data_IF_143300939509
#
_entry.id   IF_143300939509
#
_cell.length_a   1.000
_cell.length_b   1.000
_cell.length_c   1.000
_cell.angle_alpha   90.00
_cell.angle_beta   90.00
_cell.angle_gamma   90.00
#
_symmetry.space_group_name_H-M   'P 1'
#
loop_
_entity.id
_entity.type
_entity.pdbx_description
1 polymer ?
#
# COMPACT_ATOMS: atom_id res chain seq x y z
N UNK A 1 -5.72 13.82 8.86
CA UNK A 1 -6.98 13.11 8.91
C UNK A 1 -6.53 11.45 8.87
N UNK A 2 -6.65 10.95 9.85
CA UNK A 2 -6.54 9.48 10.02
C UNK A 2 -4.88 9.05 9.82
N UNK A 3 -4.97 7.97 11.08
CA UNK A 3 -3.31 8.19 12.01
C UNK A 3 -2.98 6.05 11.75
N UNK A 4 -3.23 5.84 10.73
CA UNK A 4 -3.51 4.45 10.40
C UNK A 4 -2.08 3.59 9.90
N UNK A 5 -2.44 3.23 8.22
CA UNK A 5 -1.34 2.80 7.96
C UNK A 5 -0.45 3.57 7.53
N UNK A 6 -0.54 4.96 6.36
CA UNK A 6 0.14 5.51 6.25
C UNK A 6 0.49 7.14 7.17
N UNK A 7 -0.87 7.33 7.90
CA UNK A 7 -0.55 8.20 8.30
C UNK A 7 0.72 8.54 9.42
N UNK A 8 0.65 7.56 10.39
CA UNK A 8 2.24 7.78 11.14
C UNK A 8 3.45 7.91 9.94
N UNK A 9 3.72 7.22 9.11
CA UNK A 9 4.97 7.67 8.33
C UNK A 9 4.84 8.54 7.92
N UNK A 10 3.69 9.46 7.09
CA UNK A 10 3.71 10.54 6.20
C UNK A 10 3.70 11.64 7.24
N UNK A 11 2.75 11.64 8.49
CA UNK A 11 2.79 12.88 9.31
C UNK A 11 4.16 13.14 10.23
N UNK A 12 5.11 12.10 11.00
CA UNK A 12 6.20 12.34 11.36
C UNK A 12 7.53 12.55 10.34
N UNK A 13 7.05 11.71 9.05
CA UNK A 13 8.51 12.63 7.92
C UNK A 13 8.11 14.49 7.81
N UNK A 14 7.04 14.79 7.29
CA UNK A 14 6.47 15.86 7.33
C UNK A 14 7.17 16.99 8.74
N UNK A 15 6.94 16.58 9.54
CA UNK A 15 7.17 17.00 11.06
C UNK A 15 8.83 16.99 11.27
N UNK A 16 9.34 16.21 10.98
CA UNK A 16 10.75 16.04 11.03
C UNK A 16 11.43 16.70 9.67
N UNK A 17 10.58 17.18 8.96
CA UNK A 17 11.30 17.84 7.60
C UNK A 17 10.75 19.10 8.03
N UNK A 18 10.31 19.70 9.01
CA UNK A 18 10.07 21.28 9.43
C UNK A 18 8.82 21.93 9.15
N UNK A 19 7.45 20.71 8.39
CA UNK A 19 6.03 21.38 8.05
C UNK A 19 5.54 21.22 9.97
N UNK A 20 4.31 22.13 9.72
CA UNK A 20 3.44 22.59 10.96
C UNK A 20 2.96 21.40 10.60
N UNK A 21 2.43 20.26 11.72
CA UNK A 21 1.65 18.92 11.20
C UNK A 21 0.87 19.04 12.45
N UNK A 22 -0.40 18.60 12.28
CA UNK A 22 -1.58 18.43 13.29
C UNK A 22 -2.07 16.86 12.66
N UNK A 23 -2.52 16.15 13.53
CA UNK A 23 -3.48 15.05 13.29
C UNK A 23 -4.66 15.38 13.57
N UNK A 24 -5.67 14.38 12.64
CA UNK A 24 -7.20 14.65 13.03
C UNK A 24 -7.46 12.77 13.25
N UNK A 25 -7.81 12.77 14.74
CA UNK A 25 -7.87 11.17 14.60
C UNK A 25 -9.17 10.93 15.72
N UNK A 26 -10.24 9.95 15.37
CA UNK A 26 -11.13 9.18 16.66
C UNK A 26 -10.55 8.47 17.78
N UNK A 27 -11.11 8.91 19.06
CA UNK A 27 -10.83 8.16 20.21
C UNK A 27 -10.61 6.60 20.37
N UNK A 28 -9.74 5.98 20.51
CA UNK A 28 -9.25 4.33 20.47
C UNK A 28 -7.81 4.10 20.20
N UNK A 29 -7.52 2.83 19.91
CA UNK A 29 -6.49 2.13 20.09
C UNK A 29 -5.45 3.04 18.69
N UNK A 30 -5.52 3.83 17.48
CA UNK A 30 -5.09 4.40 16.38
C UNK A 30 -4.89 6.29 17.38
N UNK A 31 -5.64 6.47 18.15
CA UNK A 31 -5.82 7.87 19.08
C UNK A 31 -4.59 7.74 20.19
N UNK A 32 -4.44 6.55 20.63
CA UNK A 32 -3.06 6.38 21.69
C UNK A 32 -2.15 5.81 21.38
N UNK A 33 -1.95 5.18 19.72
CA UNK A 33 -0.48 5.16 19.05
C UNK A 33 -0.04 6.86 18.81
N UNK A 34 -1.09 7.81 18.47
CA UNK A 34 -0.68 9.08 17.85
C UNK A 34 -0.04 9.42 19.37
N UNK A 35 -0.76 9.63 20.78
CA UNK A 35 0.33 10.17 21.78
C UNK A 35 1.33 9.33 21.83
N UNK A 36 1.55 8.44 21.99
CA UNK A 36 2.56 7.60 22.32
C UNK A 36 3.64 8.22 21.34
N UNK A 37 3.30 8.37 19.81
CA UNK A 37 4.48 8.89 19.33
C UNK A 37 4.47 10.41 19.16
N UNK A 38 3.81 11.16 19.99
CA UNK A 38 4.23 12.39 20.34
C UNK A 38 3.59 13.54 20.00
N UNK A 39 2.14 13.13 19.84
CA UNK A 39 1.63 13.79 18.75
C UNK A 39 0.55 14.24 20.30
N UNK A 40 -0.09 15.43 20.87
CA UNK A 40 -0.02 16.56 21.77
C UNK A 40 -1.70 16.85 21.82
N UNK A 41 -2.77 15.94 22.37
CA UNK A 41 -3.95 16.82 22.59
C UNK A 41 -4.11 17.58 22.63
N UNK A 42 -5.01 18.22 21.94
CA UNK A 42 -5.12 20.15 21.84
C UNK A 42 -4.26 20.85 21.83
N UNK A 43 -3.06 20.22 20.95
CA UNK A 43 -2.38 20.98 20.13
C UNK A 43 -1.37 20.74 19.12
N UNK A 44 -1.36 19.00 18.66
CA UNK A 44 -0.98 18.54 17.32
C UNK A 44 -1.90 17.65 17.38
N UNK A 45 -3.18 17.21 17.79
CA UNK A 45 -3.70 16.01 18.30
C UNK A 45 -5.23 16.34 18.45
N UNK A 46 -6.22 16.12 17.64
CA UNK A 46 -7.43 17.21 17.33
C UNK A 46 -8.31 15.73 16.86
N UNK A 47 -9.84 16.06 16.74
CA UNK A 47 -11.01 15.47 16.05
C UNK A 47 -10.91 15.57 14.69
N UNK A 48 -11.60 15.17 13.78
CA UNK A 48 -11.29 14.88 12.15
C UNK A 48 -11.66 16.39 12.08
N UNK A 49 -12.71 16.97 12.62
CA UNK A 49 -13.35 18.50 12.33
C UNK A 49 -12.74 19.43 12.81
N UNK A 50 -12.14 19.33 13.89
CA UNK A 50 -10.40 20.84 14.18
C UNK A 50 -9.77 20.56 13.42
N UNK A 51 -9.16 19.39 12.89
CA UNK A 51 -8.17 19.09 12.10
C UNK A 51 -8.15 19.90 10.52
N UNK A 52 -9.70 19.24 10.05
CA UNK A 52 -10.10 19.78 9.01
C UNK A 52 -10.30 21.55 8.83
N UNK A 53 -10.74 22.13 9.63
CA UNK A 53 -11.05 23.45 10.19
C UNK A 53 -9.73 23.98 10.18
N UNK A 54 -8.76 23.73 10.48
CA UNK A 54 -7.00 24.33 11.05
C UNK A 54 -6.53 24.14 9.64
N UNK A 55 -6.31 22.92 9.19
CA UNK A 55 -5.47 22.30 8.16
C UNK A 55 -5.78 23.54 7.21
N UNK A 56 -4.45 23.88 5.79
CA UNK A 56 -4.11 24.14 4.92
C UNK A 56 -4.10 23.41 3.60
N UNK A 57 -3.66 21.68 3.83
CA UNK A 57 -3.62 20.89 3.21
C UNK A 57 -4.55 20.15 4.21
N UNK A 58 -5.27 19.10 3.68
CA UNK A 58 -6.12 18.14 4.30
C UNK A 58 -5.66 16.82 3.94
N UNK A 59 -4.79 16.03 4.95
CA UNK A 59 -4.75 14.86 4.20
C UNK A 59 -5.44 13.86 4.16
N UNK A 60 -6.00 12.86 3.46
CA UNK A 60 -7.56 11.67 3.40
C UNK A 60 -6.35 10.69 4.18
N UNK A 61 -6.11 10.19 4.96
CA UNK A 61 -5.33 8.77 5.32
C UNK A 61 -5.69 8.04 5.71
N UNK A 62 -7.10 7.65 5.58
CA UNK A 62 -8.15 6.99 6.31
C UNK A 62 -8.45 5.77 5.45
N UNK A 63 -8.29 4.77 5.43
CA UNK A 63 -9.35 3.65 4.46
C UNK A 63 -10.56 4.00 3.72
N UNK A 64 -10.38 3.34 2.51
CA UNK A 64 -11.13 3.81 1.46
C UNK A 64 -13.24 3.91 1.97
N UNK A 65 -13.21 3.10 2.55
CA UNK A 65 -14.71 2.80 3.08
C UNK A 65 -14.54 3.94 4.60
N UNK A 66 -13.47 4.09 5.24
CA UNK A 66 -13.61 5.09 5.90
C UNK A 66 -13.57 6.58 5.61
N UNK A 67 -13.21 7.15 4.12
CA UNK A 67 -13.05 8.07 3.94
C UNK A 67 -14.49 8.27 3.23
N UNK A 68 -15.06 7.43 2.64
CA UNK A 68 -16.78 7.64 2.06
C UNK A 68 -17.46 8.13 3.62
N UNK A 69 -17.01 7.04 4.76
CA UNK A 69 -18.12 7.38 5.88
C UNK A 69 -18.29 9.05 6.38
N UNK A 70 -16.75 9.37 6.57
CA UNK A 70 -16.20 10.92 7.20
C UNK A 70 -16.24 12.12 6.12
N UNK A 71 -16.87 11.37 4.79
CA UNK A 71 -16.66 12.67 3.59
C UNK A 71 -17.58 14.03 4.11
N UNK A 72 -18.95 13.58 4.77
CA UNK A 72 -19.91 14.81 5.10
C UNK A 72 -19.52 15.62 6.19
N UNK A 73 -19.01 14.72 6.86
CA UNK A 73 -18.37 15.86 7.99
C UNK A 73 -17.25 16.58 7.78
N UNK A 74 -16.28 16.36 6.49
CA UNK A 74 -14.62 16.82 6.15
C UNK A 74 -15.07 17.75 5.55
N UNK A 75 -16.13 17.89 4.10
CA UNK A 75 -15.92 18.21 3.51
C UNK A 75 -16.71 20.05 3.69
N UNK A 76 -17.73 20.03 4.80
CA UNK A 76 -17.99 21.85 4.73
C UNK A 76 -16.86 22.67 5.42
N UNK A 77 -15.63 21.75 5.43
CA UNK A 77 -13.70 22.67 5.87
C UNK A 77 -13.10 22.78 4.68
N UNK A 78 -13.71 21.99 3.47
CA UNK A 78 -13.08 21.97 2.51
C UNK A 78 -13.22 23.81 1.45
N UNK A 79 -12.44 24.62 1.97
CA UNK A 79 -12.97 26.05 1.42
C UNK A 79 -12.33 26.43 0.71
N UNK A 80 -11.98 27.44 -0.65
CA UNK A 80 -11.36 28.15 -1.43
C UNK A 80 -9.75 28.12 -0.57
N UNK A 81 -8.92 28.13 -1.44
CA UNK A 81 -7.77 28.18 -0.88
C UNK A 81 -6.83 27.06 -0.23
N UNK A 82 -7.98 26.06 0.18
CA UNK A 82 -7.19 24.71 0.81
C UNK A 82 -6.98 23.47 0.09
N UNK A 83 -6.28 23.00 0.20
CA UNK A 83 -5.65 21.47 -0.76
C UNK A 83 -5.82 20.14 0.26
N UNK A 84 -6.88 19.60 -0.99
CA UNK A 84 -7.03 18.09 -0.21
C UNK A 84 -5.89 17.00 -1.20
N UNK A 85 -5.67 16.27 0.26
CA UNK A 85 -4.35 15.68 -0.72
C UNK A 85 -4.65 14.36 -0.68
N UNK A 86 -4.29 13.30 -1.39
CA UNK A 86 -4.63 11.75 -1.08
C UNK A 86 -2.96 11.31 -1.43
N UNK A 87 -3.10 10.07 -1.12
CA UNK A 87 -2.00 8.59 -0.87
C UNK A 87 -2.40 7.75 -1.45
N UNK A 88 -3.18 7.44 -2.24
CA UNK A 88 -4.07 7.09 -3.11
C UNK A 88 -5.16 7.12 -4.17
N UNK A 89 -5.31 7.00 -5.45
CA UNK A 89 -6.16 7.49 -6.43
C UNK A 89 -7.86 7.10 -6.09
N UNK A 90 -7.66 5.83 -5.60
CA UNK A 90 -8.96 5.31 -5.19
C UNK A 90 -10.82 6.48 -4.86
N UNK A 91 -10.94 7.15 -4.08
CA UNK A 91 -11.90 7.48 -3.28
C UNK A 91 -12.11 8.72 -4.80
N UNK A 92 -11.34 9.37 -5.36
CA UNK A 92 -11.72 10.34 -6.44
C UNK A 92 -11.90 9.89 -8.29
N UNK A 93 -11.05 8.11 -7.92
CA UNK A 93 -11.31 7.87 -9.42
C UNK A 93 -12.51 7.31 -9.23
N UNK A 94 -13.27 6.59 -8.64
CA UNK A 94 -14.35 5.92 -8.32
C UNK A 94 -15.22 6.82 -7.31
N UNK A 95 -15.36 8.22 -7.54
CA UNK A 95 -16.34 9.34 -7.12
C UNK A 95 -17.43 8.83 -7.34
N UNK A 96 -18.37 8.43 -8.51
CA UNK A 96 -19.81 7.77 -8.49
C UNK A 96 -19.91 6.71 -7.63
N UNK A 97 -19.01 6.15 -7.50
CA UNK A 97 -19.49 4.86 -5.98
C UNK A 97 -19.09 5.33 -4.80
N UNK A 98 -18.08 6.58 -4.32
CA UNK A 98 -17.82 6.85 -3.34
C UNK A 98 -18.26 7.52 -2.68
N UNK A 99 -19.39 8.42 -3.68
CA UNK A 99 -19.59 10.18 -2.84
C UNK A 99 -18.67 10.85 -2.99
N UNK A 100 -17.35 10.72 -2.71
CA UNK A 100 -15.99 11.76 -2.58
C UNK A 100 -15.83 12.33 -3.63
N UNK A 101 -16.57 13.85 -3.76
CA UNK A 101 -16.49 15.13 -4.94
C UNK A 101 -16.29 15.87 -4.23
N UNK A 102 -14.64 16.45 -4.68
CA UNK A 102 -14.08 17.59 -3.69
C UNK A 102 -15.16 19.15 -4.47
N UNK A 103 -15.07 19.78 -3.60
CA UNK A 103 -14.85 21.45 -4.11
C UNK A 103 -14.47 21.64 -5.31
N UNK A 104 -14.72 22.78 -6.23
CA UNK A 104 -14.07 22.97 -7.46
C UNK A 104 -12.80 24.39 -7.09
N UNK A 105 -12.96 25.03 -6.18
CA UNK A 105 -12.61 26.14 -5.52
C UNK A 105 -11.13 25.99 -4.83
N UNK A 106 -10.69 24.44 -4.55
CA UNK A 106 -9.89 24.20 -3.67
C UNK A 106 -8.62 23.30 -5.00
N UNK A 107 -7.59 22.95 -4.38
CA UNK A 107 -6.90 22.28 -4.84
C UNK A 107 -6.81 20.38 -4.17
N UNK A 108 -6.83 19.72 -5.77
CA UNK A 108 -6.71 18.47 -5.25
C UNK A 108 -5.76 17.20 -5.73
N UNK A 109 -4.48 17.29 -4.89
CA UNK A 109 -3.48 16.61 -5.44
C UNK A 109 -3.35 14.83 -4.37
N UNK A 110 -2.45 14.30 -5.01
CA UNK A 110 -2.19 12.96 -5.04
C UNK A 110 -0.59 12.68 -4.65
N UNK A 111 0.04 11.99 -3.69
CA UNK A 111 1.25 11.62 -3.89
C UNK A 111 1.16 10.11 -3.30
N UNK A 112 1.69 9.32 -4.32
CA UNK A 112 1.26 7.76 -3.82
C UNK A 112 2.78 7.04 -3.36
N UNK A 113 3.07 6.86 -2.21
CA UNK A 113 4.20 6.08 -1.95
C UNK A 113 3.98 4.27 -2.44
N UNK A 114 5.17 4.19 -3.42
CA UNK A 114 5.06 2.43 -3.28
C UNK A 114 5.79 1.46 -2.48
N UNK A 115 4.89 1.69 -1.66
CA UNK A 115 4.65 0.46 -0.67
C UNK A 115 3.98 0.92 0.66
N UNK A 116 3.99 0.41 2.01
CA UNK A 116 3.75 0.45 3.42
C UNK A 116 3.84 1.86 3.76
N UNK A 117 3.39 2.72 4.79
CA UNK A 117 3.42 3.81 5.85
C UNK A 117 4.89 3.39 6.81
N UNK A 118 5.14 2.22 6.90
CA UNK A 118 6.14 1.66 7.68
C UNK A 118 7.30 1.93 7.11
N UNK A 119 7.37 1.37 5.59
CA UNK A 119 8.80 1.45 4.33
C UNK A 119 9.04 2.57 4.26
N UNK A 120 7.93 3.71 4.15
CA UNK A 120 8.07 4.99 3.83
C UNK A 120 9.08 5.52 5.37
N UNK A 121 8.64 4.98 6.63
CA UNK A 121 9.10 5.88 7.88
C UNK A 121 10.42 5.16 7.32
N UNK A 122 10.54 4.19 7.85
CA UNK A 122 12.30 3.38 7.66
C UNK A 122 13.18 4.09 7.26
N UNK A 123 12.67 3.84 5.58
CA UNK A 123 13.73 4.45 4.26
C UNK A 123 13.93 5.78 4.83
N UNK A 124 12.91 6.38 5.23
CA UNK A 124 13.35 8.24 5.39
C UNK A 124 14.34 8.09 6.51
N UNK A 125 14.40 7.89 7.41
CA UNK A 125 15.10 7.35 8.69
C UNK A 125 16.59 6.66 7.84
N UNK A 126 16.57 6.41 7.49
CA UNK A 126 17.85 5.80 6.70
C UNK A 126 18.71 6.63 5.90
N UNK A 127 17.94 7.47 5.63
CA UNK A 127 18.34 8.82 4.70
C UNK A 127 18.18 8.20 3.07
N UNK A 128 16.87 7.20 3.03
CA UNK A 128 16.70 6.60 1.54
C UNK A 128 15.57 7.32 1.46
N UNK A 129 14.87 6.60 0.16
CA UNK A 129 12.98 7.72 -0.23
C UNK A 129 12.72 6.38 -0.74
N UNK A 130 11.60 6.39 -0.76
CA UNK A 130 10.29 5.56 -1.47
C UNK A 130 9.93 6.16 -2.61
N UNK A 131 9.81 4.95 -3.75
CA UNK A 131 9.52 5.96 -5.24
C UNK A 131 7.87 5.89 -4.62
N UNK A 132 7.17 7.56 -5.33
CA UNK A 132 6.07 7.76 -5.46
C UNK A 132 5.80 8.36 -6.62
N UNK A 133 4.60 7.88 -7.09
CA UNK A 133 3.58 8.21 -8.32
C UNK A 133 2.96 10.21 -7.70
N UNK A 134 2.67 11.20 -8.86
CA UNK A 134 2.13 12.13 -7.86
C UNK A 134 1.32 12.35 -9.22
N UNK A 135 0.36 13.06 -8.91
CA UNK A 135 -0.71 13.63 -9.73
C UNK A 135 -1.15 14.76 -9.65
N UNK A 136 -2.40 15.56 -10.25
CA UNK A 136 -2.73 17.25 -9.57
C UNK A 136 -4.18 16.38 -10.24
N UNK A 137 -4.96 16.63 -10.11
CA UNK A 137 -6.66 15.88 -10.08
C UNK A 137 -7.05 17.20 -10.68
N UNK A 138 -7.22 18.36 -9.56
CA UNK A 138 -7.84 19.67 -9.73
C UNK A 138 -6.46 20.94 -9.36
N UNK A 139 -6.81 21.88 -10.23
CA UNK A 139 -5.62 22.95 -9.64
C UNK A 139 -6.25 24.40 -10.00
N UNK A 140 -6.90 24.96 -8.87
CA UNK A 140 -7.93 25.60 -8.43
C UNK A 140 -6.90 26.92 -8.38
N UNK A 141 -5.29 27.02 -7.42
CA UNK A 141 -4.95 27.80 -7.18
C UNK A 141 -3.65 28.50 -8.90
N UNK A 142 -3.28 27.34 -9.19
CA UNK A 142 -2.03 27.45 -10.56
C UNK A 142 -1.41 27.00 -9.68
N UNK A 143 -1.12 26.84 -8.74
CA UNK A 143 -0.18 26.01 -8.00
C UNK A 143 -0.04 24.33 -7.77
N UNK A 144 -1.04 23.87 -7.81
CA UNK A 144 -1.26 22.78 -7.11
C UNK A 144 -0.04 21.93 -7.97
N UNK A 145 0.73 21.67 -8.36
CA UNK A 145 1.81 20.39 -8.99
C UNK A 145 2.86 21.02 -8.01
N UNK A 146 3.08 22.52 -7.72
CA UNK A 146 4.42 22.49 -6.97
C UNK A 146 3.94 22.68 -5.65
N UNK A 147 2.87 22.45 -5.06
CA UNK A 147 2.42 21.73 -3.99
C UNK A 147 2.94 20.38 -3.62
N UNK A 148 2.23 19.67 -4.94
CA UNK A 148 2.53 18.16 -4.85
C UNK A 148 4.07 17.72 -4.68
N UNK A 149 4.71 18.35 -5.41
CA UNK A 149 6.10 18.24 -5.36
C UNK A 149 7.17 18.29 -4.30
N UNK A 150 6.11 19.60 -3.45
CA UNK A 150 6.80 20.22 -2.38
C UNK A 150 6.27 19.28 -1.17
N UNK A 151 5.03 18.85 -0.95
CA UNK A 151 4.40 17.21 -0.13
C UNK A 151 5.36 16.47 -0.35
N UNK A 152 5.93 15.87 -2.28
CA UNK A 152 5.95 14.68 -1.98
C UNK A 152 7.59 14.30 -1.37
N UNK A 153 8.40 15.71 -1.26
CA UNK A 153 9.42 16.20 -0.65
C UNK A 153 8.97 15.91 0.70
N UNK A 154 8.18 16.25 0.99
CA UNK A 154 8.15 16.33 2.80
C UNK A 154 7.58 15.27 3.31
N UNK A 155 7.31 14.53 2.75
CA UNK A 155 6.70 13.01 3.45
C UNK A 155 8.42 11.77 3.35
N UNK A 156 9.47 12.48 2.53
CA UNK A 156 10.60 11.08 2.23
C UNK A 156 10.44 11.18 0.84
N UNK A 157 10.12 10.95 0.01
CA UNK A 157 9.82 10.67 -1.50
C UNK A 157 11.70 10.21 -2.19
N UNK A 158 11.56 9.50 -2.45
CA UNK A 158 12.87 8.96 -3.31
C UNK A 158 12.67 9.85 -4.75
N UNK A 159 12.58 9.01 -5.60
CA UNK A 159 12.38 9.06 -7.15
C UNK A 159 10.64 9.47 -7.05
N UNK A 160 9.76 10.46 -7.66
CA UNK A 160 9.23 10.95 -7.64
C UNK A 160 8.67 11.09 -9.60
N UNK A 161 7.37 9.93 -9.70
CA UNK A 161 6.99 10.07 -11.76
C UNK A 161 5.54 10.56 -11.45
N UNK A 162 5.04 11.62 -12.72
CA UNK A 162 4.23 11.77 -12.80
C UNK A 162 2.94 10.41 -13.59
N UNK A 163 1.60 10.69 -12.74
CA UNK A 163 0.43 10.31 -13.34
C UNK A 163 -0.77 10.51 -13.26
N UNK A 164 -1.85 10.39 -13.41
CA UNK A 164 -3.53 10.72 -12.96
C UNK A 164 -3.75 9.74 -11.70
N UNK A 165 -4.83 10.19 -11.05
CA UNK A 165 -5.75 9.55 -10.14
C UNK A 165 -6.37 8.08 -10.74
N UNK A 166 -6.71 8.15 -11.91
CA UNK A 166 -7.09 7.31 -12.70
C UNK A 166 -6.27 5.83 -13.06
N UNK A 167 -5.04 6.22 -13.43
CA UNK A 167 -3.57 5.26 -13.61
C UNK A 167 -3.11 4.72 -12.73
N UNK A 168 -2.79 5.37 -11.52
CA UNK A 168 -2.57 5.17 -9.83
C UNK A 168 -3.78 4.27 -9.42
N UNK A 169 -5.19 4.25 -9.55
CA UNK A 169 -5.90 4.16 -8.70
C UNK A 169 -5.88 2.36 -9.69
N UNK A 170 -5.81 2.50 -10.66
CA UNK A 170 -5.80 1.19 -11.89
C UNK A 170 -4.80 0.24 -11.38
N UNK A 171 -3.91 0.74 -11.83
CA UNK A 171 -2.30 -0.03 -11.52
C UNK A 171 -2.20 -0.21 -10.01
N UNK A 172 -2.55 0.49 -9.25
CA UNK A 172 -2.03 -0.17 -7.70
C UNK A 172 -3.21 -0.84 -7.50
N UNK A 173 -4.52 -1.26 -7.68
CA UNK A 173 -4.90 -2.22 -7.27
C UNK A 173 -5.07 -3.08 -8.32
N UNK A 174 -4.62 -3.24 -9.16
CA UNK A 174 -4.00 -4.35 -10.11
C UNK A 174 -2.89 -4.94 -9.61
N UNK A 175 -1.66 -4.10 -9.07
CA UNK A 175 -0.76 -4.49 -8.36
C UNK A 175 -0.65 -5.72 -7.03
N UNK A 176 -1.74 -4.65 -6.17
CA UNK A 176 -1.76 -5.71 -4.92
C UNK A 176 -2.49 -6.55 -5.23
N UNK A 177 -3.66 -7.23 -5.96
CA UNK A 177 -3.91 -8.36 -6.33
C UNK A 177 -3.49 -9.19 -7.28
N UNK A 178 -2.44 -8.73 -8.24
CA UNK A 178 -1.53 -9.29 -8.89
C UNK A 178 -0.28 -9.44 -8.37
N UNK A 179 0.91 -8.95 -9.28
CA UNK A 179 2.38 -10.02 -8.36
C UNK A 179 2.94 -9.28 -7.16
N UNK A 180 2.14 -8.35 -6.88
CA UNK A 180 2.81 -7.72 -5.11
C UNK A 180 2.36 -8.86 -4.31
N UNK A 181 0.79 -9.06 -3.92
CA UNK A 181 0.38 -9.62 -2.88
C UNK A 181 -0.64 -11.40 -3.59
N UNK A 182 -1.53 -10.59 -4.14
CA UNK A 182 -2.51 -11.90 -4.28
C UNK A 182 -2.08 -12.96 -5.12
N UNK A 183 -1.27 -12.61 -6.88
CA UNK A 183 -1.11 -13.34 -6.98
C UNK A 183 0.40 -14.39 -6.72
N UNK A 184 1.15 -13.82 -6.21
CA UNK A 184 2.49 -14.20 -5.25
C UNK A 184 2.16 -15.44 -4.41
N UNK A 185 0.96 -15.19 -3.26
CA UNK A 185 0.41 -15.75 -2.83
C UNK A 185 -0.31 -16.85 -3.20
N UNK A 186 -0.94 -16.85 -4.66
CA UNK A 186 -1.18 -18.16 -4.92
C UNK A 186 -0.84 -19.20 -5.33
N UNK A 187 0.50 -18.57 -6.07
CA UNK A 187 2.09 -19.29 -6.85
C UNK A 187 2.67 -19.88 -5.88
N UNK A 188 3.53 -19.11 -4.77
CA UNK A 188 3.95 -19.77 -3.76
C UNK A 188 2.99 -21.28 -3.15
N UNK A 189 1.38 -20.87 -2.38
CA UNK A 189 0.71 -21.64 -1.82
C UNK A 189 0.95 -23.27 -3.24
N UNK A 190 0.06 -22.75 -4.84
CA UNK A 190 0.36 -23.95 -5.70
C UNK A 190 1.46 -24.67 -5.45
N UNK A 191 2.46 -24.16 -5.91
CA UNK A 191 3.83 -24.89 -5.60
C UNK A 191 3.89 -26.02 -4.41
N UNK A 192 3.62 -25.40 -3.53
CA UNK A 192 3.81 -25.96 -2.06
C UNK A 192 3.21 -27.16 -1.99
N UNK A 193 1.52 -27.25 -2.04
CA UNK A 193 0.62 -28.07 -3.04
C UNK A 193 1.52 -29.25 -3.39
N UNK A 194 1.41 -28.77 -4.47
CA UNK A 194 2.67 -29.65 -5.57
C UNK A 194 3.24 -30.88 -5.01
N UNK A 195 4.85 -30.28 -4.16
CA UNK A 195 5.47 -30.39 -3.76
C UNK A 195 4.93 -31.78 -2.53
N UNK A 196 3.95 -30.93 -1.61
CA UNK A 196 3.85 -31.87 -0.85
C UNK A 196 2.77 -33.01 -1.40
N UNK A 197 2.19 -33.09 -2.23
CA UNK A 197 1.18 -34.24 -2.53
C UNK A 197 2.92 -35.19 -3.39
N UNK A 198 3.99 -34.87 -4.00
CA UNK A 198 4.89 -36.01 -4.26
C UNK A 198 5.44 -36.17 -3.10
N UNK A 199 5.20 -35.99 -1.52
CA UNK A 199 6.02 -36.62 -0.74
C UNK A 199 7.40 -35.70 -0.22
N UNK A 200 7.27 -34.15 -0.52
CA UNK A 200 8.36 -33.94 0.14
C UNK A 200 7.68 -32.91 1.58
N UNK A 201 8.56 -32.80 2.24
CA UNK A 201 8.13 -32.88 3.65
C UNK A 201 7.63 -31.09 3.82
N UNK A 202 6.85 -30.57 4.74
CA UNK A 202 6.53 -29.17 5.06
C UNK A 202 8.10 -28.17 5.07
N UNK A 203 9.17 -28.98 5.60
CA UNK A 203 10.21 -28.11 5.83
C UNK A 203 10.73 -27.92 4.23
N UNK A 204 10.51 -28.76 3.52
CA UNK A 204 11.46 -29.43 1.73
C UNK A 204 10.31 -28.24 1.14
N UNK A 205 9.38 -28.48 1.01
CA UNK A 205 8.66 -27.69 0.46
C UNK A 205 8.43 -26.05 0.95
N UNK A 206 8.80 -25.25 1.81
CA UNK A 206 8.72 -24.21 2.08
C UNK A 206 10.18 -23.54 1.70
N UNK A 207 10.99 -24.21 1.97
CA UNK A 207 12.40 -23.80 1.79
C UNK A 207 12.58 -23.25 0.03
N UNK A 208 12.33 -24.41 -0.36
CA UNK A 208 12.00 -24.39 -2.35
C UNK A 208 10.90 -23.87 -2.82
N UNK A 209 10.25 -22.83 -2.17
CA UNK A 209 9.19 -22.09 -2.49
C UNK A 209 9.21 -20.86 -2.11
N UNK A 210 9.49 -20.80 -0.69
CA UNK A 210 9.42 -19.51 0.43
C UNK A 210 10.59 -18.73 0.71
N UNK A 211 11.40 -19.57 1.22
CA UNK A 211 12.58 -19.37 1.85
C UNK A 211 13.79 -18.63 1.26
N UNK A 212 14.08 -19.96 -0.02
CA UNK A 212 15.47 -19.56 -0.95
C UNK A 212 14.46 -18.25 -1.28
N UNK A 213 13.31 -18.13 -2.39
CA UNK A 213 12.76 -16.61 -2.75
C UNK A 213 13.16 -15.33 -2.29
N UNK A 214 12.34 -15.62 -0.67
CA UNK A 214 12.90 -14.39 -0.01
C UNK A 214 13.90 -13.65 0.54
N UNK A 215 14.85 -15.12 0.98
CA UNK A 215 16.10 -14.51 1.56
C UNK A 215 17.58 -14.45 0.57
N UNK A 216 17.39 -15.14 -0.54
CA UNK A 216 18.07 -15.23 -1.28
C UNK A 216 17.98 -14.42 -2.91
N UNK A 217 16.66 -14.98 -3.39
CA UNK A 217 16.85 -14.70 -4.73
C UNK A 217 16.04 -13.70 -5.29
N UNK A 218 15.04 -12.94 -4.50
CA UNK A 218 14.54 -11.67 -3.98
C UNK A 218 15.16 -10.59 -4.36
N UNK A 219 15.82 -10.41 -3.31
CA UNK A 219 17.29 -9.49 -2.67
C UNK A 219 17.89 -9.43 -3.79
N UNK A 220 18.68 -10.16 -4.94
CA UNK A 220 19.72 -10.39 -5.72
C UNK A 220 18.92 -9.58 -7.39
N UNK A 221 17.48 -10.15 -7.25
CA UNK A 221 16.80 -9.94 -8.74
C UNK A 221 16.10 -8.32 -8.68
N UNK A 222 15.98 -7.84 -7.15
CA UNK A 222 15.58 -6.71 -6.95
C UNK A 222 16.38 -5.48 -7.05
N UNK A 223 17.46 -6.00 -6.59
CA UNK A 223 19.19 -5.22 -6.59
C UNK A 223 19.67 -4.64 -8.14
N UNK A 224 19.73 -6.11 -8.93
CA UNK A 224 20.59 -6.05 -10.11
C UNK A 224 19.72 -6.97 -11.30
N UNK A 225 18.70 -6.86 -11.09
CA UNK A 225 17.65 -7.63 -12.40
C UNK A 225 17.48 -9.11 -12.44
N UNK A 226 16.66 -9.62 -13.13
CA UNK A 226 16.39 -11.31 -13.07
C UNK A 226 17.05 -11.79 -13.86
N UNK A 227 18.00 -11.00 -15.13
CA UNK A 227 18.99 -11.85 -16.15
C UNK A 227 20.22 -11.89 -15.07
N UNK A 228 20.52 -10.92 -14.45
CA UNK A 228 21.72 -10.73 -13.75
C UNK A 228 21.66 -12.12 -12.74
N UNK A 229 20.64 -12.24 -11.67
CA UNK A 229 20.20 -13.43 -10.97
C UNK A 229 20.18 -14.75 -11.90
N UNK A 230 19.93 -15.15 -13.00
CA UNK A 230 20.02 -16.22 -14.00
C UNK A 230 21.63 -16.28 -13.90
N UNK A 231 21.93 -15.20 -14.28
CA UNK A 231 23.87 -15.70 -15.34
C UNK A 231 24.51 -16.34 -13.66
N UNK A 232 23.99 -15.79 -12.43
CA UNK A 232 24.62 -16.28 -10.87
C UNK A 232 24.16 -17.41 -10.72
N UNK A 233 22.98 -18.31 -11.23
CA UNK A 233 22.76 -19.63 -10.42
C UNK A 233 22.99 -20.83 -11.73
N UNK A 234 23.63 -21.77 -11.35
CA UNK A 234 23.44 -22.69 -12.10
C UNK A 234 23.21 -23.13 -13.32
N UNK A 235 24.02 -23.65 -14.39
CA UNK A 235 23.15 -23.62 -16.10
C UNK A 235 22.18 -24.62 -16.03
N UNK A 236 21.89 -25.38 -14.95
CA UNK A 236 20.55 -26.32 -14.98
C UNK A 236 19.36 -25.35 -14.45
N UNK A 237 19.61 -24.77 -13.50
CA UNK A 237 18.60 -23.78 -12.98
C UNK A 237 18.49 -22.72 -14.28
N UNK A 238 19.35 -22.14 -14.73
CA UNK A 238 19.42 -21.23 -16.10
C UNK A 238 18.20 -22.00 -17.30
N UNK A 239 18.76 -22.81 -17.65
CA UNK A 239 18.25 -23.72 -18.51
C UNK A 239 16.51 -23.62 -18.11
N UNK A 240 16.38 -24.23 -17.19
CA UNK A 240 14.64 -25.14 -16.64
C UNK A 240 13.96 -23.52 -16.59
N UNK A 241 14.35 -22.57 -15.69
CA UNK A 241 13.76 -21.20 -15.80
C UNK A 241 13.34 -20.26 -16.95
N UNK A 242 14.22 -20.42 -17.92
CA UNK A 242 14.19 -19.79 -19.28
C UNK A 242 13.46 -20.81 -20.18
N UNK A 243 13.14 -21.84 -19.83
CA UNK A 243 12.41 -22.62 -20.65
C UNK A 243 10.37 -22.71 -20.03
N UNK A 244 10.54 -22.80 -18.76
CA UNK A 244 9.20 -22.74 -18.22
C UNK A 244 8.57 -21.24 -17.58
N UNK A 245 9.16 -20.19 -17.71
CA UNK A 245 8.99 -18.52 -17.84
C UNK A 245 7.80 -18.41 -19.08
N UNK A 246 8.06 -18.63 -20.08
CA UNK A 246 7.09 -18.48 -20.66
C UNK A 246 5.62 -19.36 -20.91
N UNK A 247 5.78 -20.77 -20.52
CA UNK A 247 4.48 -21.08 -20.25
C UNK A 247 3.42 -20.90 -19.02
N UNK A 248 4.14 -20.28 -18.31
CA UNK A 248 3.74 -19.50 -16.59
C UNK A 248 3.34 -18.25 -17.47
N UNK A 249 3.87 -17.53 -18.45
CA UNK A 249 3.49 -16.24 -18.54
C UNK A 249 1.93 -16.82 -19.83
N UNK A 250 1.95 -16.92 -20.67
CA UNK A 250 0.77 -17.65 -21.24
C UNK A 250 -0.18 -18.18 -20.63
N UNK A 251 0.20 -19.03 -19.06
CA UNK A 251 -0.81 -18.99 -18.22
C UNK A 251 -1.33 -18.39 -17.50
N UNK A 252 -0.65 -17.35 -17.27
CA UNK A 252 -1.33 -15.88 -15.88
C UNK A 252 -1.95 -14.87 -16.98
N UNK A 253 -0.89 -14.47 -18.34
CA UNK A 253 -1.74 -13.40 -18.71
C UNK A 253 -3.19 -13.05 -19.08
N UNK A 254 -3.90 -14.59 -18.92
CA UNK A 254 -5.31 -14.19 -19.33
C UNK A 254 -6.04 -13.34 -18.33
N UNK A 255 -5.57 -14.91 -16.81
CA UNK A 255 -5.94 -14.05 -15.68
C UNK A 255 -6.03 -12.26 -15.49
N UNK A 256 -4.24 -12.02 -15.66
CA UNK A 256 -4.09 -10.53 -15.71
C UNK A 256 -5.07 -10.01 -16.29
N UNK A 257 -5.40 -9.82 -17.52
CA UNK A 257 -5.93 -9.37 -18.45
C UNK A 257 -7.14 -9.04 -17.95
N UNK A 258 -8.10 -9.98 -17.23
CA UNK A 258 -9.24 -10.19 -16.19
C UNK A 258 -9.48 -9.51 -15.41
N UNK A 259 -8.40 -9.75 -14.63
CA UNK A 259 -8.22 -9.19 -12.92
C UNK A 259 -8.07 -6.77 -13.65
N UNK A 260 -7.19 -6.92 -14.89
CA UNK A 260 -7.28 -5.57 -15.19
C UNK A 260 -8.47 -4.83 -15.62
N UNK A 261 -9.09 -5.76 -16.10
CA UNK A 261 -10.64 -5.58 -16.43
C UNK A 261 -11.27 -5.60 -15.76
N UNK A 262 -11.56 -6.15 -14.85
CA UNK A 262 -12.45 -5.91 -13.35
C UNK A 262 -11.88 -5.22 -12.45
N UNK A 263 -11.01 -4.13 -12.18
CA UNK A 263 -10.38 -3.10 -11.75
C UNK A 263 -10.73 -2.08 -12.58
N UNK A 264 -10.38 -1.72 -13.65
CA UNK A 264 -10.88 -0.90 -14.82
C UNK A 264 -12.20 -0.34 -14.70
N UNK A 265 -13.15 -1.29 -14.48
CA UNK A 265 -14.43 -1.47 -14.88
C UNK A 265 -15.17 -0.68 -12.91
N UNK A 266 -14.11 -0.79 -12.17
CA UNK A 266 -14.69 -0.53 -10.82
C UNK A 266 -15.35 -1.58 -9.95
N UNK A 267 -15.39 -2.58 -10.81
CA UNK A 267 -15.83 -3.76 -10.28
C UNK A 267 -14.79 -4.04 -8.74
N UNK A 268 -13.71 -4.19 -8.95
CA UNK A 268 -13.28 -4.59 -7.56
C UNK A 268 -13.06 -3.28 -6.70
N UNK A 269 -13.21 -2.18 -7.11
CA UNK A 269 -13.23 -0.88 -5.96
C UNK A 269 -14.76 -1.22 -5.51
N UNK A 270 -15.94 -1.25 -5.89
CA UNK A 270 -17.23 -1.93 -5.30
C UNK A 270 -17.28 -3.18 -4.29
N UNK A 271 -15.96 -4.02 -4.52
CA UNK A 271 -16.17 -5.25 -4.30
C UNK A 271 -15.50 -4.81 -2.31
N UNK A 272 -14.44 -4.51 -2.62
CA UNK A 272 -13.51 -3.47 -1.65
C UNK A 272 -14.77 -2.47 -0.33
N UNK A 273 -15.26 -1.61 -1.07
CA UNK A 273 -16.62 -0.74 -0.27
C UNK A 273 -17.47 -1.75 0.33
N UNK A 274 -17.96 -2.65 -0.49
CA UNK A 274 -19.52 -3.43 0.26
C UNK A 274 -18.64 -4.37 1.18
N UNK A 275 -17.46 -5.06 0.94
CA UNK A 275 -16.89 -5.87 2.20
C UNK A 275 -16.17 -5.29 3.22
N UNK A 276 -15.77 -3.35 3.13
CA UNK A 276 -14.95 -3.37 4.08
C UNK A 276 -16.12 -2.00 5.03
N UNK A 277 -17.20 -1.89 4.65
CA UNK A 277 -17.95 -1.03 5.25
C UNK A 277 -18.99 -1.96 5.96
N UNK A 278 -19.01 -3.19 5.61
CA UNK A 278 -19.76 -4.17 7.14
C UNK A 278 -19.16 -3.82 8.62
N UNK A 279 -20.32 -4.02 9.73
CA UNK A 279 -19.49 -3.50 11.06
C UNK A 279 -18.52 -4.42 11.65
N UNK A 280 -18.66 -6.14 10.91
CA UNK A 280 -18.21 -7.05 11.03
C UNK A 280 -16.70 -7.32 10.43
N UNK A 281 -16.27 -6.60 9.21
CA UNK A 281 -15.39 -6.86 8.68
C UNK A 281 -14.01 -7.09 9.02
N UNK A 282 -13.54 -6.31 10.38
CA UNK A 282 -12.37 -6.43 10.97
C UNK A 282 -12.05 -8.16 11.59
N UNK A 283 -13.37 -8.48 11.90
CA UNK A 283 -13.36 -9.91 12.56
C UNK A 283 -13.36 -10.78 11.23
N UNK A 284 -14.00 -10.78 10.64
CA UNK A 284 -13.65 -11.53 9.44
C UNK A 284 -12.23 -11.75 8.46
N UNK A 285 -11.63 -10.24 8.23
CA UNK A 285 -10.55 -10.15 7.38
C UNK A 285 -9.30 -10.92 8.78
N UNK A 286 -9.71 -10.49 9.84
CA UNK A 286 -9.04 -11.25 11.18
C UNK A 286 -9.08 -13.00 11.06
N UNK A 287 -10.13 -13.45 10.59
CA UNK A 287 -10.54 -14.78 10.66
C UNK A 287 -9.86 -15.44 9.29
N UNK A 288 -9.71 -15.11 7.89
CA UNK A 288 -9.30 -15.29 7.01
C UNK A 288 -7.67 -14.84 7.26
N UNK A 289 -6.94 -14.04 7.98
CA UNK A 289 -5.46 -13.88 8.09
C UNK A 289 -5.02 -14.91 9.22
N UNK A 290 -5.51 -14.96 10.07
CA UNK A 290 -5.27 -16.27 11.23
C UNK A 290 -5.69 -17.68 10.70
N UNK A 291 -6.73 -17.71 9.44
CA UNK A 291 -6.42 -19.34 8.68
C UNK A 291 -5.50 -19.41 7.96
N UNK A 292 -4.73 -18.03 7.11
CA UNK A 292 -3.53 -18.13 6.57
C UNK A 292 -2.20 -18.83 7.29
N UNK A 293 -2.16 -18.05 8.64
CA UNK A 293 -1.31 -17.82 9.11
C UNK A 293 -0.86 -19.38 9.71
N UNK A 294 -2.19 -20.06 10.22
CA UNK A 294 -2.27 -21.37 10.72
C UNK A 294 -2.11 -22.66 9.58
N UNK A 295 -2.31 -22.35 8.48
CA UNK A 295 -1.87 -23.46 7.35
C UNK A 295 -0.97 -23.77 7.21
N UNK A 296 -0.63 -24.96 7.00
CA UNK A 296 0.67 -25.77 6.98
C UNK A 296 2.26 -25.03 6.56
N UNK A 297 1.88 -24.53 5.17
CA UNK A 297 2.86 -23.57 4.42
C UNK A 297 3.69 -22.68 5.43
N UNK A 298 2.75 -21.83 6.19
CA UNK A 298 3.36 -20.46 6.91
C UNK A 298 3.60 -21.14 8.36
N UNK A 299 2.79 -22.21 8.79
CA UNK A 299 3.44 -22.79 9.85
C UNK A 299 5.13 -23.79 10.07
N UNK A 300 5.20 -24.35 8.72
CA UNK A 300 6.47 -24.85 8.60
C UNK A 300 7.94 -23.37 8.61
N UNK A 301 7.14 -22.35 8.02
CA UNK A 301 8.36 -21.08 7.99
C UNK A 301 8.18 -20.65 8.90
N UNK A 302 7.12 -20.68 10.18
CA UNK A 302 7.70 -20.39 11.46
C UNK A 302 8.80 -20.54 11.72
N UNK A 303 9.44 -22.45 11.27
CA UNK A 303 9.73 -23.24 12.17
C UNK A 303 11.32 -22.81 11.80
N UNK A 304 11.03 -23.29 9.80
CA UNK A 304 12.60 -22.49 9.17
C UNK A 304 13.15 -21.52 9.13
N UNK A 305 12.26 -20.11 9.73
CA UNK A 305 12.70 -19.30 10.04
C UNK A 305 13.21 -19.21 11.60
N UNK A 306 13.30 -19.90 12.53
CA UNK A 306 13.44 -19.85 14.34
C UNK A 306 14.80 -19.95 13.90
N UNK A 307 15.28 -20.97 12.75
CA UNK A 307 16.57 -21.63 12.63
C UNK A 307 17.46 -20.89 12.02
N UNK A 308 17.25 -19.55 11.44
CA UNK A 308 17.77 -18.85 11.08
C UNK A 308 18.70 -18.72 12.33
N UNK A 309 20.44 -18.10 11.84
CA UNK A 309 21.19 -17.76 12.66
C UNK A 309 20.94 -16.64 13.32
N UNK A 310 20.81 -15.64 12.42
CA UNK A 310 20.31 -14.28 12.58
C UNK A 310 19.16 -13.97 13.74
N UNK A 311 18.51 -15.33 13.62
CA UNK A 311 17.45 -15.38 14.71
C UNK A 311 17.39 -15.78 16.31
N UNK A 312 18.77 -16.14 16.49
CA UNK A 312 19.19 -17.09 17.61
C UNK A 312 19.62 -15.54 18.94
#
# INVERSE_FOLDING_TARGET
IGYGIQGPGQACNLRDNGFNVIVGQRQGKTYEKAVADGWVPGETLFSLEEAAQKGTIICMLLSDAAQIQVWPTIKPYLTAGKTLYYSHGFAINWNDRTGVVPPTDIDVIMVAPKGSGTSLRTMFMEGRGLNCSYAVYQDASGHAEEKTLAFGIGIGAGYMFKTTFQREATSDLTGERGSLMGAIQGLLLAQYEVLRENGHTPSEAFNETVEELTQSLGPLFGEKGMDWMYANCSTTAQRGALDWAPRFHDAIKPVMQWLYYSVKTGNEAQISIDSNSKPDYREKLEEELKAMRESEMWQAGVTVRKLRPEND
#
